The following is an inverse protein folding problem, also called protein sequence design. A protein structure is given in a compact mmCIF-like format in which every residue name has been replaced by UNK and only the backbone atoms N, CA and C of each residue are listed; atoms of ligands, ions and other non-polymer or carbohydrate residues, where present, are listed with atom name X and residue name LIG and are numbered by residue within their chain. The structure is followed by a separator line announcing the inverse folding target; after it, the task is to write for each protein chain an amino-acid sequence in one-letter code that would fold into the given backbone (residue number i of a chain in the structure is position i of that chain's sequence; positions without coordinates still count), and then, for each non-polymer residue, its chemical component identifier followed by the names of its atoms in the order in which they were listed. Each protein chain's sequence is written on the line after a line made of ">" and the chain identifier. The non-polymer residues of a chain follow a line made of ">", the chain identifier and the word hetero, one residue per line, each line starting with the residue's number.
data_IF_826008232959
#
_entry.id   IF_826008232959
#
_cell.length_a   1.000
_cell.length_b   1.000
_cell.length_c   1.000
_cell.angle_alpha   90.00
_cell.angle_beta   90.00
_cell.angle_gamma   90.00
#
_symmetry.space_group_name_H-M   'P 1'
#
loop_
_entity.id
_entity.type
_entity.pdbx_description
1 polymer ?
#
# COMPACT_ATOMS: atom_id res chain seq x y z
N UNK A 1 17.08 -8.53 22.61
CA UNK A 1 16.44 -8.10 21.37
C UNK A 1 15.00 -8.90 21.67
N UNK A 2 13.90 -8.54 21.26
CA UNK A 2 12.13 -9.18 21.74
C UNK A 2 12.29 -9.52 21.01
N UNK A 3 11.74 -10.74 20.94
CA UNK A 3 11.13 -11.57 19.53
C UNK A 3 9.64 -10.90 19.03
N UNK A 4 9.73 -10.79 18.38
CA UNK A 4 8.54 -10.04 17.55
C UNK A 4 7.41 -11.04 17.76
N UNK A 5 5.94 -11.27 17.91
CA UNK A 5 4.89 -11.08 18.27
C UNK A 5 4.67 -12.67 17.32
N UNK A 6 4.79 -11.72 15.95
CA UNK A 6 4.63 -12.62 14.49
C UNK A 6 5.36 -12.16 13.77
N UNK A 7 5.61 -13.17 12.60
CA UNK A 7 6.40 -12.64 11.25
C UNK A 7 5.63 -11.44 10.46
N UNK A 8 5.97 -10.22 10.70
CA UNK A 8 5.13 -9.62 9.57
C UNK A 8 4.91 -10.12 8.04
N UNK A 9 3.98 -9.92 7.65
CA UNK A 9 3.61 -8.94 6.45
C UNK A 9 4.16 -8.31 5.62
N UNK A 10 5.27 -8.67 4.59
CA UNK A 10 5.94 -7.70 4.17
C UNK A 10 5.34 -7.14 2.56
N UNK A 11 4.46 -6.27 2.37
CA UNK A 11 3.89 -5.23 0.93
C UNK A 11 5.14 -4.99 0.60
N UNK A 12 5.43 -4.70 -0.48
CA UNK A 12 6.38 -3.51 -1.36
C UNK A 12 5.21 -2.50 -2.05
N UNK A 13 5.88 -1.25 -2.51
CA UNK A 13 4.94 -0.41 -3.22
C UNK A 13 6.14 0.19 -3.51
N UNK A 14 5.96 -0.48 -4.98
CA UNK A 14 7.75 0.12 -5.81
C UNK A 14 7.76 1.31 -6.41
N UNK A 15 6.61 1.95 -6.63
CA UNK A 15 6.33 3.54 -7.37
C UNK A 15 5.11 4.49 -7.07
N UNK A 16 4.45 4.16 -6.70
CA UNK A 16 2.96 5.05 -6.06
C UNK A 16 2.67 5.79 -7.45
N UNK A 17 1.72 6.92 -7.10
CA UNK A 17 1.61 7.49 -8.47
C UNK A 17 2.11 8.63 -8.96
N UNK A 18 2.89 9.57 -8.26
CA UNK A 18 3.66 10.71 -8.97
C UNK A 18 5.02 10.43 -8.97
N UNK A 19 5.70 9.58 -8.62
CA UNK A 19 7.03 9.78 -9.26
C UNK A 19 7.14 9.22 -10.23
N UNK A 20 8.60 9.19 -10.89
CA UNK A 20 9.25 8.44 -12.14
C UNK A 20 10.74 8.33 -11.69
N UNK A 21 11.43 8.39 -13.08
CA UNK A 21 12.97 7.70 -13.41
C UNK A 21 13.28 9.29 -13.16
N UNK A 22 12.84 10.09 -13.08
CA UNK A 22 13.49 11.94 -12.18
C UNK A 22 13.69 11.80 -10.78
N UNK A 23 12.56 11.15 -10.45
CA UNK A 23 13.26 11.03 -8.98
C UNK A 23 14.21 9.92 -8.33
N UNK A 24 14.09 8.77 -9.29
CA UNK A 24 15.21 7.48 -9.30
C UNK A 24 15.39 7.11 -10.38
N UNK A 25 16.41 6.51 -10.27
CA UNK A 25 16.32 5.71 -12.32
C UNK A 25 16.00 4.04 -11.85
N UNK A 26 15.84 3.50 -11.01
CA UNK A 26 15.61 2.42 -10.41
C UNK A 26 13.73 2.53 -10.15
N UNK A 27 13.28 3.50 -10.47
CA UNK A 27 11.94 3.12 -9.84
C UNK A 27 10.99 3.14 -11.20
N UNK A 28 10.47 2.64 -11.04
CA UNK A 28 9.52 1.21 -12.33
C UNK A 28 8.07 2.10 -12.66
N UNK A 29 8.10 2.46 -13.85
CA UNK A 29 7.11 3.01 -14.80
C UNK A 29 6.40 2.18 -15.47
N UNK A 30 7.09 1.42 -16.57
CA UNK A 30 6.90 0.80 -17.46
C UNK A 30 6.56 -0.96 -16.76
N UNK A 31 5.37 -1.57 -17.52
CA UNK A 31 4.74 -3.14 -16.99
C UNK A 31 6.45 -4.03 -17.03
N UNK A 32 7.49 -3.73 -17.41
CA UNK A 32 8.23 -4.85 -17.56
C UNK A 32 9.04 -4.88 -16.40
N UNK A 33 8.97 -3.05 -16.39
CA UNK A 33 10.13 -2.54 -14.75
C UNK A 33 9.20 -2.94 -13.93
N UNK A 34 8.11 -2.90 -13.81
CA UNK A 34 7.45 -3.41 -12.41
C UNK A 34 7.82 -4.86 -12.23
N UNK A 35 7.46 -5.81 -13.63
CA UNK A 35 7.68 -7.03 -13.23
C UNK A 35 9.02 -7.49 -13.11
N UNK A 36 9.90 -7.05 -13.28
CA UNK A 36 11.95 -7.03 -12.71
C UNK A 36 11.48 -6.85 -11.49
N UNK A 37 11.32 -5.68 -11.18
CA UNK A 37 11.18 -5.11 -9.74
C UNK A 37 10.42 -5.92 -8.65
N UNK A 38 9.22 -6.65 -9.25
CA UNK A 38 8.34 -7.01 -8.24
C UNK A 38 8.70 -8.67 -8.02
N UNK A 39 9.78 -9.47 -9.04
CA UNK A 39 10.92 -10.42 -8.73
C UNK A 39 11.46 -10.35 -7.63
N UNK A 40 12.29 -8.97 -8.19
CA UNK A 40 13.95 -8.94 -7.28
C UNK A 40 12.89 -8.29 -5.47
N UNK A 41 11.91 -8.08 -5.77
CA UNK A 41 11.63 -7.93 -4.55
C UNK A 41 11.05 -8.64 -3.51
N UNK A 42 10.16 -10.10 -4.36
CA UNK A 42 9.93 -10.88 -3.72
C UNK A 42 11.24 -11.87 -3.40
N UNK A 43 12.09 -12.48 -4.18
CA UNK A 43 13.53 -12.86 -3.84
C UNK A 43 14.75 -12.26 -2.72
N UNK A 44 14.17 -10.61 -2.43
CA UNK A 44 14.37 -10.30 -1.27
C UNK A 44 13.31 -10.55 0.00
N UNK A 45 12.32 -10.88 -0.08
CA UNK A 45 11.87 -11.78 1.09
C UNK A 45 10.25 -10.69 1.18
N UNK A 46 9.84 -10.10 -0.02
CA UNK A 46 8.44 -9.52 0.07
C UNK A 46 7.17 -10.52 -0.45
N UNK A 47 6.35 -10.50 0.60
CA UNK A 47 5.11 -11.20 -0.09
C UNK A 47 4.60 -10.59 -0.75
N UNK A 48 4.31 -9.92 -1.02
CA UNK A 48 2.80 -8.95 -2.00
C UNK A 48 3.92 -7.51 -2.83
N UNK A 49 2.70 -7.54 -3.55
CA UNK A 49 3.12 -5.95 -4.22
C UNK A 49 1.83 -5.27 -3.96
N UNK A 50 1.74 -3.74 -3.85
CA UNK A 50 1.21 -3.02 -4.12
C UNK A 50 1.08 -2.35 -5.41
N UNK A 51 0.23 -2.58 -6.10
CA UNK A 51 0.44 -2.31 -7.70
C UNK A 51 0.21 -0.76 -7.80
N UNK A 52 0.71 0.09 -8.38
CA UNK A 52 0.39 1.50 -9.61
C UNK A 52 0.43 0.55 -10.62
N UNK A 53 -0.17 1.04 -11.59
CA UNK A 53 -0.19 1.23 -13.13
C UNK A 53 -0.21 2.27 -13.77
N UNK A 54 0.77 2.45 -14.90
CA UNK A 54 1.26 3.76 -15.48
C UNK A 54 0.06 3.82 -16.60
N UNK A 55 0.08 5.05 -17.75
CA UNK A 55 -0.36 5.02 -18.80
C UNK A 55 0.90 5.14 -20.37
N UNK A 56 0.65 5.43 -21.10
CA UNK A 56 1.57 5.63 -22.39
C UNK A 56 2.61 6.81 -21.72
N UNK A 57 2.42 7.60 -21.13
CA UNK A 57 2.80 9.16 -20.31
C UNK A 57 3.60 8.88 -19.49
N UNK A 58 3.33 7.95 -18.62
CA UNK A 58 4.42 7.31 -17.34
C UNK A 58 2.98 7.98 -15.83
N UNK A 59 1.95 8.76 -16.81
CA UNK A 59 0.97 9.08 -15.50
C UNK A 59 0.15 7.65 -14.82
N UNK A 60 -0.21 8.21 -13.41
CA UNK A 60 -1.10 7.05 -12.90
C UNK A 60 -2.30 7.06 -13.55
N UNK A 61 -2.85 5.79 -13.45
CA UNK A 61 -4.05 5.73 -14.39
C UNK A 61 -4.66 4.20 -13.32
N UNK A 62 -6.20 4.59 -13.41
CA UNK A 62 -7.00 3.15 -13.31
C UNK A 62 -7.58 3.13 -14.20
N UNK A 63 -6.88 2.66 -15.66
CA UNK A 63 -7.23 1.83 -16.77
C UNK A 63 -7.34 0.46 -16.23
N UNK A 64 -8.55 -0.13 -16.84
CA UNK A 64 -8.64 -1.44 -16.11
C UNK A 64 -8.12 -2.70 -17.36
N UNK A 65 -8.16 -2.38 -18.33
CA UNK A 65 -7.43 -2.97 -19.46
C UNK A 65 -5.54 -2.97 -18.79
N UNK A 66 -5.10 -2.08 -18.50
CA UNK A 66 -3.68 -1.97 -18.47
C UNK A 66 -3.38 -2.81 -16.88
N UNK A 67 -4.50 -2.80 -15.84
CA UNK A 67 -4.34 -3.50 -14.52
C UNK A 67 -4.89 -5.04 -15.15
N UNK A 68 -5.58 -5.45 -15.62
CA UNK A 68 -5.68 -6.62 -16.13
C UNK A 68 -4.78 -7.63 -16.62
N UNK A 69 -3.63 -7.17 -17.76
CA UNK A 69 -2.66 -7.16 -18.27
C UNK A 69 -1.48 -7.06 -17.17
N UNK A 70 -0.89 -6.12 -16.42
CA UNK A 70 -0.35 -6.26 -15.64
C UNK A 70 -0.84 -7.22 -14.23
N UNK A 71 -1.59 -7.54 -13.81
CA UNK A 71 -2.32 -8.83 -13.07
C UNK A 71 -1.57 -10.06 -13.78
N UNK A 72 -2.49 -10.42 -14.75
CA UNK A 72 -2.03 -11.31 -15.67
C UNK A 72 -0.15 -11.84 -15.23
N UNK A 73 0.43 -10.98 -16.13
CA UNK A 73 1.84 -10.77 -16.09
C UNK A 73 2.53 -11.03 -15.14
N UNK A 74 2.12 -10.20 -14.09
CA UNK A 74 2.64 -10.88 -12.64
C UNK A 74 2.53 -12.34 -11.78
N UNK A 75 1.33 -12.67 -12.35
CA UNK A 75 1.08 -13.75 -11.97
C UNK A 75 1.48 -15.11 -12.73
N UNK A 76 2.13 -14.70 -13.87
CA UNK A 76 2.43 -15.39 -14.79
C UNK A 76 4.40 -15.43 -14.13
N UNK A 77 4.65 -14.45 -13.74
CA UNK A 77 6.18 -14.34 -13.99
C UNK A 77 6.85 -14.46 -12.08
N UNK A 78 5.66 -14.00 -11.21
CA UNK A 78 6.00 -14.15 -9.93
C UNK A 78 4.62 -14.81 -9.14
N UNK A 79 4.22 -15.71 -9.62
CA UNK A 79 3.33 -16.22 -9.08
C UNK A 79 2.82 -16.45 -7.45
N UNK A 80 3.87 -16.76 -6.72
CA UNK A 80 3.98 -17.19 -5.36
C UNK A 80 3.75 -15.21 -4.71
N UNK A 81 3.40 -14.66 -5.19
CA UNK A 81 3.65 -12.98 -4.71
C UNK A 81 2.29 -12.34 -5.10
N UNK A 82 1.47 -12.07 -4.01
CA UNK A 82 0.13 -11.53 -3.79
C UNK A 82 0.15 -9.88 -4.51
N UNK A 83 -0.81 -10.01 -5.17
CA UNK A 83 -1.19 -8.75 -5.97
C UNK A 83 -2.25 -7.82 -5.16
N UNK A 84 -1.98 -6.69 -4.52
CA UNK A 84 -2.89 -6.03 -4.44
C UNK A 84 -2.89 -4.47 -5.51
N UNK A 85 -4.07 -4.03 -6.20
CA UNK A 85 -4.16 -2.59 -6.68
C UNK A 85 -4.77 -1.73 -5.80
N UNK A 86 -4.44 -0.41 -6.33
CA UNK A 86 -4.55 0.52 -5.17
C UNK A 86 -5.48 0.85 -6.46
N UNK A 87 -6.63 2.21 -5.98
CA UNK A 87 -7.50 2.67 -6.32
C UNK A 87 -7.55 4.23 -6.42
N UNK A 88 -6.19 4.64 -5.97
CA UNK A 88 -5.71 6.17 -5.52
C UNK A 88 -6.02 6.86 -6.57
N UNK A 89 -6.98 7.85 -6.16
CA UNK A 89 -7.36 9.06 -7.08
C UNK A 89 -6.27 9.90 -7.51
N UNK A 90 -5.26 10.28 -6.89
CA UNK A 90 -4.27 11.00 -7.56
C UNK A 90 -4.63 12.56 -7.37
N UNK A 91 -5.99 13.04 -7.26
CA UNK A 91 -6.04 13.70 -7.40
C UNK A 91 -6.72 14.44 -8.80
N UNK A 92 -6.90 13.03 -9.99
CA UNK A 92 -6.80 12.94 -11.08
C UNK A 92 -8.36 12.25 -11.56
N UNK A 93 -9.12 11.07 -10.24
CA UNK A 93 -9.81 10.80 -10.63
C UNK A 93 -11.21 10.98 -9.33
N UNK A 94 -11.98 10.35 -10.01
CA UNK A 94 -13.11 11.04 -8.87
C UNK A 94 -13.79 9.64 -8.49
N UNK A 95 -15.22 9.65 -7.55
CA UNK A 95 -15.14 7.88 -6.89
C UNK A 95 -15.81 7.10 -8.09
N UNK A 96 -16.52 7.86 -9.27
CA UNK A 96 -17.01 6.92 -10.32
C UNK A 96 -16.04 5.96 -10.82
N UNK A 97 -14.79 6.65 -10.99
CA UNK A 97 -13.59 6.00 -12.36
C UNK A 97 -12.89 5.26 -11.07
N UNK A 98 -12.98 4.83 -9.91
CA UNK A 98 -12.43 4.44 -9.05
C UNK A 98 -13.86 2.72 -8.90
N UNK A 99 -14.54 3.12 -8.06
CA UNK A 99 -15.68 2.73 -8.37
C UNK A 99 -15.90 1.42 -10.07
N UNK A 100 -15.44 2.19 -10.87
CA UNK A 100 -15.77 1.38 -13.04
C UNK A 100 -13.90 0.78 -12.54
N UNK A 101 -13.18 0.97 -12.19
CA UNK A 101 -12.40 0.17 -12.34
C UNK A 101 -12.49 -0.86 -11.18
N UNK A 102 -12.89 -0.96 -10.12
CA UNK A 102 -12.92 -2.04 -9.11
C UNK A 102 -13.89 -3.14 -9.56
N UNK A 103 -15.22 -2.37 -10.56
CA UNK A 103 -16.05 -3.67 -11.27
C UNK A 103 -15.44 -4.30 -12.44
N UNK A 104 -14.67 -3.34 -13.35
CA UNK A 104 -13.90 -3.99 -14.02
C UNK A 104 -12.74 -5.20 -13.90
N UNK A 105 -12.01 -4.56 -13.28
CA UNK A 105 -11.19 -5.44 -12.99
C UNK A 105 -11.03 -6.53 -12.04
N UNK A 106 -12.19 -6.19 -10.80
CA UNK A 106 -12.76 -7.63 -9.95
C UNK A 106 -11.59 -7.75 -9.20
N UNK A 107 -10.47 -6.97 -8.83
CA UNK A 107 -9.37 -7.61 -8.13
C UNK A 107 -9.61 -8.52 -6.95
N UNK A 108 -8.81 -9.75 -6.23
CA UNK A 108 -9.04 -10.41 -5.40
C UNK A 108 -8.55 -9.32 -4.24
N UNK A 109 -7.69 -8.76 -4.20
CA UNK A 109 -7.31 -7.58 -3.39
C UNK A 109 -7.09 -6.32 -3.79
N UNK A 110 -7.88 -4.85 -2.84
CA UNK A 110 -7.79 -3.73 -3.59
C UNK A 110 -7.23 -2.76 -1.98
N UNK A 111 -6.70 -1.70 -2.73
CA UNK A 111 -6.38 -0.76 -1.18
C UNK A 111 -7.51 0.17 -1.72
N UNK A 112 -8.49 0.71 -0.63
CA UNK A 112 -9.49 1.82 -0.66
C UNK A 112 -8.99 3.15 0.22
N UNK A 113 -8.99 4.59 -0.06
CA UNK A 113 -8.86 5.40 0.56
C UNK A 113 -10.11 5.60 1.41
N UNK A 114 -10.53 5.88 2.59
CA UNK A 114 -11.88 6.11 3.49
C UNK A 114 -12.04 7.99 3.12
N UNK A 115 -11.28 9.00 3.02
CA UNK A 115 -11.20 10.25 2.87
C UNK A 115 -11.69 9.74 0.98
N UNK A 116 -11.41 9.59 0.48
CA UNK A 116 -10.99 9.52 -1.29
C UNK A 116 -13.08 9.01 -1.53
N UNK A 117 -13.00 8.05 -1.09
CA UNK A 117 -14.71 7.56 -0.94
C UNK A 117 -15.69 8.67 -0.59
N UNK A 118 -14.87 9.17 0.76
CA UNK A 118 -16.16 10.40 1.49
C UNK A 118 -16.55 11.51 0.34
N UNK A 119 -15.39 11.72 -0.34
CA UNK A 119 -15.74 12.74 -1.63
C UNK A 119 -17.23 12.64 -1.99
N UNK A 120 -17.63 11.42 -2.15
CA UNK A 120 -19.12 10.88 -2.78
C UNK A 120 -19.85 9.74 -2.09
N UNK A 121 -20.06 10.17 -0.47
CA UNK A 121 -20.62 9.33 0.56
C UNK A 121 -21.55 8.78 0.01
N UNK A 122 -22.49 8.86 -0.89
CA UNK A 122 -23.49 8.34 -1.64
C UNK A 122 -23.24 6.91 -2.34
N UNK A 123 -21.60 6.93 -2.90
CA UNK A 123 -21.26 6.15 -3.54
C UNK A 123 -20.36 5.10 -2.83
N UNK A 124 -19.83 5.23 -1.32
CA UNK A 124 -19.64 4.33 -0.73
C UNK A 124 -20.89 2.95 -0.27
N UNK A 125 -21.52 2.75 -0.01
CA UNK A 125 -22.59 1.80 -0.19
C UNK A 125 -22.26 0.61 -1.24
N UNK A 126 -21.96 1.54 -2.19
CA UNK A 126 -22.08 0.73 -3.61
C UNK A 126 -20.88 0.44 -4.12
N UNK A 127 -19.57 1.11 -3.60
CA UNK A 127 -18.27 0.55 -3.26
C UNK A 127 -18.04 -0.54 -2.70
N UNK A 128 -18.32 -0.34 -1.44
CA UNK A 128 -18.14 -1.76 -0.27
C UNK A 128 -19.02 -3.00 -0.89
N UNK A 129 -19.98 -2.79 -1.17
CA UNK A 129 -20.81 -3.47 -1.68
C UNK A 129 -20.59 -4.57 -3.02
N UNK A 130 -20.40 -3.67 -3.81
CA UNK A 130 -19.56 -4.52 -5.13
C UNK A 130 -18.41 -4.79 -4.51
N UNK A 131 -17.37 -4.79 -3.78
CA UNK A 131 -15.82 -5.54 -3.40
C UNK A 131 -16.83 -6.73 -2.63
N UNK A 132 -17.67 -6.39 -2.11
CA UNK A 132 -18.21 -7.65 -1.23
C UNK A 132 -18.92 -9.07 -2.08
N UNK A 133 -19.54 -8.79 -3.28
CA UNK A 133 -19.94 -8.98 -3.98
C UNK A 133 -19.48 -10.37 -4.84
N UNK A 134 -18.10 -9.04 -5.15
CA UNK A 134 -17.17 -9.54 -6.09
C UNK A 134 -15.74 -10.34 -5.30
N UNK A 135 -16.17 -10.90 -4.03
CA UNK A 135 -14.91 -11.52 -3.15
C UNK A 135 -13.77 -10.67 -2.68
N UNK A 136 -13.53 -9.09 -3.30
CA UNK A 136 -12.04 -8.61 -2.92
C UNK A 136 -11.94 -8.48 -1.56
N UNK A 137 -11.41 -8.37 -1.20
CA UNK A 137 -10.00 -7.78 0.22
C UNK A 137 -9.96 -6.21 -0.09
N UNK A 138 -10.44 -5.77 0.68
CA UNK A 138 -10.67 -4.82 0.86
C UNK A 138 -9.38 -4.01 1.94
N UNK A 139 -8.49 -3.33 1.84
CA UNK A 139 -7.62 -2.43 2.84
C UNK A 139 -7.65 -0.98 2.87
N UNK A 140 -8.32 -0.80 3.57
CA UNK A 140 -8.90 0.69 4.53
C UNK A 140 -7.71 1.56 4.36
N UNK A 141 -7.31 2.61 3.36
CA UNK A 141 -6.25 3.57 3.89
C UNK A 141 -6.80 4.86 4.64
N UNK A 142 -6.13 5.04 6.06
CA UNK A 142 -6.53 6.05 6.75
C UNK A 142 -5.09 6.58 7.39
N UNK A 143 -5.11 7.97 6.69
CA UNK A 143 -4.44 8.70 6.93
C UNK A 143 -3.96 9.65 8.89
N UNK A 144 -5.03 9.14 9.57
CA UNK A 144 -5.42 9.85 10.78
C UNK A 144 -6.29 9.55 11.53
N UNK A 145 -6.42 9.97 12.61
CA UNK A 145 -7.95 9.43 13.36
C UNK A 145 -9.73 10.28 13.06
N UNK A 146 -9.44 10.85 12.04
CA UNK A 146 -10.59 11.17 11.72
C UNK A 146 -10.92 10.23 10.59
N UNK A 147 -10.00 9.93 9.45
CA UNK A 147 -10.31 8.47 8.84
C UNK A 147 -10.71 7.00 9.44
N UNK A 148 -9.99 7.06 10.54
CA UNK A 148 -10.46 6.22 11.68
C UNK A 148 -12.24 5.98 11.69
N UNK A 149 -12.33 7.60 12.73
CA UNK A 149 -13.60 7.43 12.93
C UNK A 149 -14.56 7.32 11.91
N UNK A 150 -14.60 7.96 10.76
CA UNK A 150 -15.51 7.76 9.85
C UNK A 150 -15.52 6.45 9.23
N UNK A 151 -14.45 5.95 9.14
CA UNK A 151 -14.52 4.01 8.72
C UNK A 151 -15.51 3.22 9.69
N UNK A 152 -15.09 3.84 11.55
CA UNK A 152 -15.89 3.13 12.38
C UNK A 152 -17.79 3.46 12.04
N UNK A 153 -17.64 4.53 11.71
CA UNK A 153 -19.50 5.32 11.27
C UNK A 153 -19.79 4.38 10.34
N UNK A 154 -19.01 4.43 8.72
CA UNK A 154 -19.26 3.19 8.07
C UNK A 154 -19.79 2.09 8.23
N UNK A 155 -18.91 1.12 9.30
CA UNK A 155 -18.34 -0.24 9.76
C UNK A 155 -20.10 -0.48 10.62
N UNK A 156 -20.62 0.70 11.08
CA UNK A 156 -21.58 0.44 12.71
C UNK A 156 -23.22 1.17 11.12
N UNK A 157 -22.84 1.86 10.53
CA UNK A 157 -23.83 2.33 9.13
C UNK A 157 -24.01 0.94 8.02
N UNK A 158 -23.59 -0.52 8.35
CA UNK A 158 -23.48 -1.56 7.64
C UNK A 158 -22.58 -0.99 6.26
N UNK A 159 -22.39 0.26 5.85
CA UNK A 159 -21.90 0.59 4.16
C UNK A 159 -20.25 -0.14 4.41
N UNK A 160 -19.84 -0.12 4.83
CA UNK A 160 -18.63 -1.37 4.84
C UNK A 160 -19.04 -2.73 5.82
N UNK A 161 -18.50 -3.52 4.75
CA UNK A 161 -19.26 -5.10 5.06
C UNK A 161 -18.21 -5.65 6.74
N UNK A 162 -18.73 -6.79 7.23
CA UNK A 162 -18.05 -7.46 8.42
C UNK A 162 -16.80 -8.13 8.15
N UNK A 163 -16.93 -8.59 6.74
CA UNK A 163 -15.45 -9.42 6.10
C UNK A 163 -14.56 -8.07 5.77
N UNK A 164 -14.99 -6.43 5.64
CA UNK A 164 -13.65 -5.71 5.36
C UNK A 164 -13.13 -4.91 6.12
N UNK A 165 -12.18 -6.16 7.33
CA UNK A 165 -11.51 -4.87 8.51
C UNK A 165 -10.13 -4.38 8.16
N UNK A 166 -9.90 -4.90 6.97
CA UNK A 166 -8.23 -5.09 7.16
C UNK A 166 -7.83 -3.34 6.56
N UNK A 167 -6.77 -2.84 7.32
CA UNK A 167 -6.61 -1.33 7.41
C UNK A 167 -4.91 -1.20 7.10
N UNK A 168 -4.61 -0.21 6.13
CA UNK A 168 -3.33 0.77 6.09
C UNK A 168 -3.31 2.11 7.05
N UNK A 169 -2.35 2.00 7.91
CA UNK A 169 -2.24 3.12 9.19
C UNK A 169 -0.85 4.15 7.74
N UNK A 170 -1.32 4.95 7.98
CA UNK A 170 -0.23 5.85 6.33
C UNK A 170 0.19 7.08 7.50
N UNK A 171 1.65 6.99 7.89
CA UNK A 171 2.38 7.95 8.86
C UNK A 171 3.30 8.67 7.71
N UNK A 172 3.49 10.16 8.02
CA UNK A 172 3.60 11.28 7.57
C UNK A 172 3.24 11.98 5.78
N UNK A 173 2.41 11.07 5.58
CA UNK A 173 2.56 11.41 3.81
C UNK A 173 1.76 13.47 3.57
N UNK A 174 1.36 13.45 4.61
CA UNK A 174 0.55 14.92 4.41
C UNK A 174 1.41 15.97 5.81
N UNK A 175 2.60 15.14 6.50
CA UNK A 175 3.77 16.37 7.41
C UNK A 175 4.42 17.05 5.93
N UNK A 176 4.77 17.85 6.72
CA UNK A 176 5.87 19.00 6.20
C UNK A 176 7.12 18.09 6.06
N UNK A 177 7.54 18.23 4.69
CA UNK A 177 8.59 17.53 4.02
C UNK A 177 8.29 15.79 4.06
N UNK A 178 7.34 15.29 4.08
CA UNK A 178 6.61 14.25 4.19
C UNK A 178 7.71 13.05 5.17
N UNK A 179 7.64 13.62 6.51
CA UNK A 179 8.37 13.09 7.26
C UNK A 179 7.74 12.03 8.37
N UNK A 180 8.03 10.89 8.63
CA UNK A 180 7.54 10.46 9.66
C UNK A 180 8.05 10.27 11.28
N UNK A 181 7.29 9.07 11.39
CA UNK A 181 7.93 8.65 13.34
C UNK A 181 7.19 7.58 13.87
N UNK A 182 8.14 6.89 14.72
CA UNK A 182 7.52 5.74 15.05
C UNK A 182 6.37 5.82 15.85
N UNK A 183 6.51 7.26 16.50
CA UNK A 183 5.39 7.56 17.56
C UNK A 183 4.13 7.94 16.92
N UNK A 184 4.01 8.54 15.43
CA UNK A 184 3.23 8.84 14.77
C UNK A 184 1.90 7.47 14.76
N UNK A 185 2.64 6.19 15.04
CA UNK A 185 1.58 5.16 14.91
C UNK A 185 0.39 5.35 16.53
N UNK A 186 0.64 6.48 17.32
CA UNK A 186 -0.16 6.60 18.63
C UNK A 186 -1.51 7.32 18.10
N UNK A 187 -1.53 8.04 17.63
CA UNK A 187 -2.75 8.53 17.00
C UNK A 187 -3.90 8.02 16.05
N UNK A 188 -3.49 6.03 16.31
CA UNK A 188 -4.24 5.88 15.82
C UNK A 188 -4.80 4.64 16.58
N UNK A 189 -6.49 4.54 16.47
CA UNK A 189 -7.24 3.35 17.78
C UNK A 189 -6.53 2.34 17.18
N UNK A 190 -6.45 1.73 18.60
CA UNK A 190 -5.76 0.15 19.37
C UNK A 190 -6.83 -1.08 19.28
N UNK A 191 -7.02 -1.05 18.66
CA UNK A 191 -8.40 -2.43 18.48
C UNK A 191 -7.37 -3.82 17.84
N UNK A 192 -8.46 -4.89 17.34
CA UNK A 192 -8.09 -6.02 16.81
C UNK A 192 -7.86 -6.36 15.35
N UNK A 193 -8.67 -5.70 14.75
CA UNK A 193 -8.30 -5.49 13.20
C UNK A 193 -7.30 -5.46 12.82
N UNK A 194 -7.24 -6.61 11.83
CA UNK A 194 -6.00 -6.77 10.78
C UNK A 194 -5.34 -5.19 10.55
N UNK A 195 -4.18 -4.72 10.53
CA UNK A 195 -3.35 -3.56 10.25
C UNK A 195 -2.07 -3.83 9.82
N UNK A 196 -1.87 -3.10 8.66
CA UNK A 196 -0.38 -2.61 7.96
C UNK A 196 0.14 -1.04 8.12
N UNK A 197 1.33 -0.73 8.23
CA UNK A 197 1.66 0.52 8.27
C UNK A 197 2.53 0.70 6.97
N UNK A 198 2.33 1.98 6.92
CA UNK A 198 3.35 2.28 5.66
C UNK A 198 3.78 3.72 6.09
N UNK A 199 5.04 4.10 6.11
CA UNK A 199 5.79 5.68 6.62
C UNK A 199 6.24 6.28 5.67
N UNK A 200 6.26 7.49 5.58
CA UNK A 200 6.92 8.28 4.34
C UNK A 200 8.34 9.14 5.29
N UNK A 201 9.08 9.22 3.95
CA UNK A 201 10.39 10.12 4.40
C UNK A 201 11.82 8.82 4.71
N UNK A 202 12.64 9.62 5.05
CA UNK A 202 13.61 8.57 5.63
C UNK A 202 13.84 7.84 6.44
N UNK A 203 12.76 8.00 8.24
CA UNK A 203 12.54 6.63 8.86
C UNK A 203 11.12 5.97 8.60
N UNK A 204 11.35 5.33 7.48
CA UNK A 204 10.77 4.51 6.66
C UNK A 204 10.70 3.37 7.84
N UNK A 205 11.96 2.53 7.55
CA UNK A 205 12.09 1.33 8.44
C UNK A 205 12.36 1.21 10.07
N UNK A 206 12.60 2.81 10.36
CA UNK A 206 12.31 2.65 11.86
C UNK A 206 10.80 2.43 12.20
N UNK A 207 9.65 3.19 11.38
CA UNK A 207 8.33 3.14 12.10
C UNK A 207 8.05 1.65 11.76
N UNK A 208 8.51 0.77 10.30
CA UNK A 208 8.05 -0.54 10.30
C UNK A 208 8.33 -1.36 11.33
N UNK A 209 9.92 -1.43 11.66
CA UNK A 209 10.36 -1.67 12.80
C UNK A 209 9.11 -2.05 14.33
N UNK A 210 8.91 -0.50 14.40
CA UNK A 210 7.84 -0.60 15.26
C UNK A 210 6.49 -0.67 15.08
N UNK A 211 6.24 -0.82 13.97
CA UNK A 211 5.03 -1.91 13.85
C UNK A 211 4.99 -3.28 14.14
N UNK A 212 5.97 -3.83 13.54
CA UNK A 212 6.21 -4.93 13.68
C UNK A 212 6.17 -5.65 14.76
N UNK A 213 6.84 -4.89 15.88
CA UNK A 213 6.93 -4.75 17.39
C UNK A 213 5.59 -5.19 18.04
N UNK A 214 5.23 -4.20 17.51
CA UNK A 214 3.30 -4.40 17.69
C UNK A 214 2.44 -5.52 16.73
N UNK A 215 3.01 -6.33 16.06
CA UNK A 215 2.24 -7.34 15.83
C UNK A 215 1.37 -6.57 14.46
N UNK A 216 1.82 -5.51 13.72
CA UNK A 216 1.08 -4.96 12.70
C UNK A 216 2.02 -5.64 11.18
N UNK A 217 1.46 -5.47 9.95
CA UNK A 217 2.21 -5.99 9.06
C UNK A 217 2.69 -5.04 8.18
N UNK A 218 3.30 -4.45 7.12
CA UNK A 218 4.50 -4.02 6.79
C UNK A 218 4.57 -3.32 4.88
N UNK A 219 4.42 -2.20 5.07
CA UNK A 219 4.36 -1.80 3.49
C UNK A 219 5.49 -0.65 3.38
N UNK A 220 6.41 -1.64 2.62
CA UNK A 220 7.61 -0.74 1.95
C UNK A 220 8.09 -0.12 0.52
N UNK A 221 8.47 0.54 0.07
CA UNK A 221 9.32 0.78 -0.84
C UNK A 221 9.26 2.46 -1.63
N UNK A 222 9.39 2.55 -2.57
CA UNK A 222 9.71 3.78 -3.25
C UNK A 222 8.74 4.85 -3.34
N UNK A 223 7.45 4.15 -3.05
CA UNK A 223 6.31 5.09 -2.68
C UNK A 223 6.33 5.89 -1.99
N UNK A 224 6.79 5.41 -1.12
CA UNK A 224 7.08 5.62 0.61
C UNK A 224 8.68 6.53 1.16
N UNK A 225 9.65 6.18 0.90
CA UNK A 225 11.01 6.49 0.85
C UNK A 225 11.89 5.99 -0.36
N UNK A 226 12.46 6.90 -0.82
CA UNK A 226 13.85 6.97 -1.93
C UNK A 226 15.14 6.71 -1.09
N UNK A 227 15.31 7.07 0.18
CA UNK A 227 16.44 6.84 1.10
C UNK A 227 15.97 6.21 2.30
N UNK A 228 17.33 5.27 2.43
CA UNK A 228 17.59 5.41 4.34
C UNK A 228 17.44 6.29 5.19
N UNK A 229 17.24 5.77 6.31
CA UNK A 229 17.89 6.51 7.68
C UNK A 229 18.98 7.70 7.80
N UNK A 230 19.68 7.47 7.01
CA UNK A 230 21.07 8.50 7.17
C UNK A 230 21.01 9.60 5.64
N UNK A 231 19.72 9.43 4.95
CA UNK A 231 19.21 10.32 3.82
C UNK A 231 20.27 9.57 2.46
N UNK A 232 20.48 8.38 2.49
CA UNK A 232 21.38 7.73 1.54
C UNK A 232 20.54 7.02 0.48
N UNK A 233 20.22 7.17 -0.64
CA UNK A 233 19.74 6.84 -2.04
C UNK A 233 19.70 5.03 -1.99
N UNK A 234 18.62 4.04 -2.04
CA UNK A 234 17.95 2.66 -1.99
C UNK A 234 19.00 3.01 -3.35
N UNK A 235 19.38 1.58 -2.95
CA UNK A 235 19.89 0.91 -4.56
C UNK A 235 18.97 1.11 -5.44
N UNK A 236 17.72 0.18 -5.07
CA UNK A 236 16.84 -0.03 -5.60
C UNK A 236 15.56 -0.53 -4.72
N UNK A 237 14.42 -1.05 -5.23
CA UNK A 237 13.28 -1.44 -4.20
C UNK A 237 13.67 -2.49 -3.41
N UNK A 238 14.39 -3.50 -3.81
CA UNK A 238 14.44 -5.07 -3.45
C UNK A 238 16.03 -4.65 -2.36
N UNK A 239 16.39 -3.43 -2.29
CA UNK A 239 17.23 -3.61 -1.25
C UNK A 239 17.35 -2.68 -0.15
N UNK A 240 16.10 -2.04 -0.21
CA UNK A 240 15.17 -1.37 0.61
C UNK A 240 14.29 -2.64 1.34
N UNK A 241 13.73 -3.48 1.29
CA UNK A 241 12.75 -4.51 1.47
C UNK A 241 14.31 -5.26 1.84
N UNK A 242 15.25 -6.37 1.69
CA UNK A 242 16.31 -6.80 2.30
C UNK A 242 17.02 -6.25 3.43
N UNK A 243 16.97 -4.60 3.33
CA UNK A 243 17.31 -3.80 4.63
C UNK A 243 16.38 -4.08 5.68
N UNK A 244 14.83 -4.43 5.11
CA UNK A 244 13.43 -4.36 6.14
C UNK A 244 13.94 -5.66 6.79
N UNK A 245 13.92 -6.52 5.82
CA UNK A 245 13.79 -7.93 6.31
C UNK A 245 15.27 -8.64 7.54
N UNK A 246 16.31 -7.96 7.12
CA UNK A 246 17.14 -7.94 8.29
C UNK A 246 16.96 -7.53 9.37
N UNK A 247 16.74 -6.41 9.21
CA UNK A 247 16.03 -5.44 10.55
C UNK A 247 15.21 -6.06 11.23
N UNK A 248 14.14 -6.85 10.89
CA UNK A 248 12.92 -7.64 11.45
C UNK A 248 13.68 -8.93 11.84
N UNK A 249 14.55 -9.80 11.38
CA UNK A 249 15.36 -10.99 12.28
C UNK A 249 15.84 -10.73 12.72
N UNK A 250 16.27 -9.68 12.87
CA UNK A 250 17.68 -8.92 13.76
C UNK A 250 18.96 -9.36 13.44
N UNK A 251 19.17 -9.59 12.26
CA UNK A 251 20.83 -9.52 12.00
C UNK A 251 21.09 -8.63 11.78
N UNK A 252 21.70 -7.37 12.67
CA UNK A 252 22.90 -6.80 12.39
C UNK A 252 23.93 -6.96 11.37
N UNK A 253 24.06 -6.46 10.19
CA UNK A 253 25.55 -6.65 9.56
C UNK A 253 26.71 -5.81 10.58
#
# INVERSE_FOLDING_TARGET
>A
MTDLPKQPYILVAPNGARRGHVDHPHLPVTLEETVQTARACHEAGADGLHLHIRDAHGQHSLDAGRYLEAVAELKKQVPDLDIQITTEAAGMYGVDAQYGCLRQVRPGWASVSVREIARAPEMADRVYGLCQDQGTRVQHILYDAEDAALLTEWQRAGIVRDGQQDRLLVLGRYSTGQVSSPEDLDQFPQDRSPWMVCAFGPREHACLYKAAQRGGDLRVGFENSLTNSDGQPWADNAASVAALVSLIKGVSK
#
